data_IF_037769402906
#
_entry.id   IF_037769402906
#
_cell.length_a   1.000
_cell.length_b   1.000
_cell.length_c   1.000
_cell.angle_alpha   90.00
_cell.angle_beta   90.00
_cell.angle_gamma   90.00
#
_symmetry.space_group_name_H-M   'P 1'
#
loop_
_entity.id
_entity.type
_entity.pdbx_description
1 polymer ?
#
# COMPACT_ATOMS: atom_id res chain seq x y z
N UNK A 1 3.89 -9.60 -12.07
CA UNK A 1 4.80 -8.37 -11.82
C UNK A 1 4.21 -8.16 -9.92
N UNK A 2 4.83 -8.05 -9.18
CA UNK A 2 4.01 -6.91 -7.75
C UNK A 2 3.61 -5.95 -8.56
N UNK A 3 2.47 -5.73 -7.37
CA UNK A 3 1.76 -4.73 -7.66
C UNK A 3 1.76 -3.98 -6.05
N UNK A 4 2.86 -2.63 -6.39
CA UNK A 4 2.49 -1.79 -5.14
C UNK A 4 1.23 -1.36 -4.71
N UNK A 5 1.10 -1.33 -3.44
CA UNK A 5 -0.52 -0.91 -2.90
C UNK A 5 -0.42 -0.10 -1.92
N UNK A 6 -1.48 0.95 -1.64
CA UNK A 6 -1.45 1.59 -0.61
C UNK A 6 -1.79 0.81 0.87
N UNK A 7 -1.23 1.13 2.10
CA UNK A 7 -0.94 0.74 3.32
C UNK A 7 -2.58 1.43 3.74
N UNK A 8 -3.88 0.78 3.21
CA UNK A 8 -5.20 2.12 3.83
C UNK A 8 -5.08 2.08 5.57
N UNK A 9 -5.08 0.63 6.08
CA UNK A 9 -5.07 1.17 7.41
C UNK A 9 -4.24 2.47 8.03
N UNK A 10 -3.38 2.45 7.49
CA UNK A 10 -2.15 3.33 8.29
C UNK A 10 -2.39 4.52 7.71
N UNK A 11 -2.91 4.48 6.78
CA UNK A 11 -3.23 6.30 6.16
C UNK A 11 -4.57 6.55 7.10
N UNK A 12 -5.32 5.66 6.87
CA UNK A 12 -6.25 6.17 8.31
C UNK A 12 -6.48 6.25 9.36
N UNK A 13 -5.14 5.77 9.92
CA UNK A 13 -4.66 5.93 11.58
C UNK A 13 -4.39 7.11 11.67
N UNK A 14 -3.45 7.49 10.80
CA UNK A 14 -2.73 8.45 10.57
C UNK A 14 -3.69 10.07 10.26
N UNK A 15 -4.66 10.09 9.70
CA UNK A 15 -5.89 10.73 9.32
C UNK A 15 -6.54 10.90 10.84
N UNK A 16 -7.00 10.28 11.66
CA UNK A 16 -7.76 10.28 12.37
C UNK A 16 -6.95 10.99 13.52
N UNK A 17 -5.85 11.02 13.20
CA UNK A 17 -4.75 11.48 14.39
C UNK A 17 -5.33 12.98 14.57
N UNK A 18 -5.15 13.68 13.05
CA UNK A 18 -5.61 15.55 12.81
C UNK A 18 -6.66 15.19 12.24
N UNK A 19 -7.97 14.51 12.58
CA UNK A 19 -9.37 15.22 12.57
C UNK A 19 -9.66 14.23 11.16
N UNK A 20 -9.08 13.58 10.43
CA UNK A 20 -10.00 13.08 9.29
C UNK A 20 -10.39 11.90 9.56
N UNK A 21 -11.87 11.80 9.44
CA UNK A 21 -12.94 10.36 9.61
C UNK A 21 -13.12 10.17 8.24
N UNK A 22 -13.24 11.05 7.09
CA UNK A 22 -13.94 10.67 6.22
C UNK A 22 -12.84 10.07 4.94
N UNK A 23 -12.74 9.48 4.11
CA UNK A 23 -12.06 9.50 2.63
C UNK A 23 -12.01 11.19 1.77
N UNK A 24 -13.23 11.28 2.17
CA UNK A 24 -13.27 12.93 1.16
C UNK A 24 -12.29 13.81 1.79
N UNK A 25 -12.04 14.04 3.46
CA UNK A 25 -11.42 14.66 4.40
C UNK A 25 -10.02 14.17 3.95
N UNK A 26 -9.85 13.01 3.55
CA UNK A 26 -8.15 12.63 3.66
C UNK A 26 -7.92 13.10 2.30
N UNK A 27 -8.95 12.98 1.46
CA UNK A 27 -8.71 13.39 -0.28
C UNK A 27 -8.48 14.87 -0.27
N UNK A 28 -8.84 15.71 0.33
CA UNK A 28 -9.35 17.68 0.44
C UNK A 28 -7.75 17.37 0.76
N UNK A 29 -7.85 17.10 1.88
CA UNK A 29 -6.00 17.69 2.92
C UNK A 29 -4.97 17.68 1.82
N UNK A 30 -4.77 15.90 1.26
CA UNK A 30 -3.92 15.46 0.15
C UNK A 30 -4.12 16.03 -1.12
N UNK A 31 -4.86 16.73 -1.71
CA UNK A 31 -4.97 17.33 -2.87
C UNK A 31 -5.34 16.42 -3.27
N UNK A 32 -5.68 15.34 -2.98
CA UNK A 32 -6.14 14.17 -4.17
C UNK A 32 -7.48 14.13 -5.10
N UNK A 33 -7.92 13.74 -5.86
CA UNK A 33 -9.39 13.53 -6.52
C UNK A 33 -9.76 12.39 -5.23
N UNK A 34 -11.13 12.37 -4.71
CA UNK A 34 -11.71 11.50 -3.28
C UNK A 34 -11.97 10.36 -4.60
N UNK A 35 -12.29 10.29 -5.87
CA UNK A 35 -12.56 9.28 -6.61
C UNK A 35 -11.17 8.27 -6.94
N UNK A 36 -10.33 8.77 -6.94
CA UNK A 36 -8.45 8.05 -7.02
C UNK A 36 -8.51 7.90 -5.41
N UNK A 37 -9.00 7.98 -4.69
CA UNK A 37 -8.52 7.93 -2.98
C UNK A 37 -9.21 6.22 -3.14
N UNK A 38 -10.51 6.63 -3.17
CA UNK A 38 -11.56 5.23 -2.99
C UNK A 38 -10.59 4.28 -3.41
N UNK A 39 -10.38 4.33 -5.41
CA UNK A 39 -9.41 3.35 -5.99
C UNK A 39 -8.50 2.50 -5.75
N UNK A 40 -7.53 3.50 -4.78
CA UNK A 40 -6.49 3.40 -4.32
C UNK A 40 -6.29 2.18 -2.30
N UNK A 41 -7.66 3.06 -1.47
CA UNK A 41 -7.95 2.42 -0.63
C UNK A 41 -8.59 0.62 -0.77
N UNK A 42 -9.17 0.82 -1.85
CA UNK A 42 -9.96 -0.35 -2.54
C UNK A 42 -8.97 -1.10 -3.51
N UNK A 43 -7.63 -0.61 -3.44
CA UNK A 43 -6.85 -1.64 -4.63
C UNK A 43 -6.97 -1.50 -5.82
N UNK A 44 -7.85 -1.36 -6.26
CA UNK A 44 -8.16 -1.44 -7.72
C UNK A 44 -7.37 -0.58 -8.60
N UNK A 45 -6.47 0.53 -8.29
CA UNK A 45 -5.51 1.06 -8.74
C UNK A 45 -4.01 0.64 -7.64
N UNK A 46 -3.26 0.75 -8.86
CA UNK A 46 -1.94 1.30 -8.21
C UNK A 46 -1.58 2.78 -7.84
N UNK A 47 -1.09 3.17 -6.37
CA UNK A 47 -0.51 4.91 -6.44
C UNK A 47 0.84 5.20 -6.92
N UNK A 48 0.32 6.74 -8.06
CA UNK A 48 1.43 7.17 -8.55
C UNK A 48 2.56 8.13 -6.94
N UNK A 49 3.28 8.14 -7.70
CA UNK A 49 4.43 8.71 -6.89
C UNK A 49 4.31 10.01 -6.47
N UNK A 50 3.41 10.73 -6.94
CA UNK A 50 2.76 12.05 -6.56
C UNK A 50 2.32 11.86 -5.40
N UNK A 51 0.84 11.00 -5.83
CA UNK A 51 -0.13 10.71 -4.72
C UNK A 51 0.61 10.47 -3.68
N UNK A 52 1.56 9.50 -3.66
CA UNK A 52 2.28 8.95 -2.15
C UNK A 52 2.50 9.94 -1.34
N UNK A 53 3.66 11.36 -2.19
CA UNK A 53 3.85 12.37 -1.55
C UNK A 53 3.37 13.26 -1.01
N UNK A 54 2.09 13.19 -1.65
CA UNK A 54 0.84 14.34 -1.76
C UNK A 54 0.61 13.53 -0.19
N UNK A 55 0.23 12.30 -0.02
CA UNK A 55 -0.44 11.95 1.05
C UNK A 55 0.76 11.94 2.30
N UNK A 56 1.76 11.45 1.77
CA UNK A 56 3.26 11.66 2.85
C UNK A 56 3.17 13.20 3.76
N UNK A 57 3.00 14.07 2.86
CA UNK A 57 3.06 15.81 3.51
C UNK A 57 1.77 15.77 3.71
N UNK A 58 0.76 15.52 3.85
CA UNK A 58 -0.17 16.04 4.15
C UNK A 58 -0.56 15.20 5.47
N UNK A 59 -0.08 14.34 5.91
CA UNK A 59 0.08 13.60 7.10
C UNK A 59 1.72 13.28 7.96
N UNK A 60 2.94 13.96 7.75
CA UNK A 60 3.61 13.75 8.45
C UNK A 60 4.40 12.25 8.23
N UNK A 61 4.13 11.19 7.44
CA UNK A 61 4.31 9.82 7.43
C UNK A 61 5.46 9.84 5.98
N UNK A 62 6.08 8.37 5.94
CA UNK A 62 7.16 8.20 5.15
C UNK A 62 6.13 7.66 4.26
N UNK A 63 6.83 7.73 2.88
CA UNK A 63 6.42 6.71 1.58
C UNK A 63 5.98 5.29 2.09
N UNK A 64 7.53 4.95 2.62
CA UNK A 64 7.14 3.09 2.83
C UNK A 64 6.09 3.26 3.63
N UNK A 65 5.96 3.76 5.08
CA UNK A 65 4.51 4.09 5.90
C UNK A 65 3.19 3.58 5.19
N UNK A 66 3.25 4.65 3.97
CA UNK A 66 2.12 4.22 2.96
C UNK A 66 2.15 3.34 2.35
N UNK A 67 3.00 2.31 1.48
CA UNK A 67 3.44 1.36 1.27
C UNK A 67 3.10 -0.21 1.87
N UNK A 68 1.94 -1.07 1.20
CA UNK A 68 2.23 -2.24 1.57
C UNK A 68 2.28 -2.87 0.31
N UNK A 69 4.00 -3.91 0.50
CA UNK A 69 4.40 -5.32 -0.42
C UNK A 69 2.91 -6.05 -0.31
N UNK A 70 2.55 -6.90 -1.60
CA UNK A 70 1.66 -7.73 -1.70
C UNK A 70 3.00 -8.60 -1.08
N UNK A 71 1.94 -9.75 -0.10
CA UNK A 71 2.29 -10.78 0.07
C UNK A 71 2.53 -12.06 -1.03
N UNK A 72 3.99 -12.27 -0.65
CA UNK A 72 4.24 -13.03 -1.99
C UNK A 72 3.76 -14.44 -1.86
N UNK A 73 3.26 -14.76 -2.59
CA UNK A 73 2.08 -16.01 -2.33
C UNK A 73 3.70 -17.06 -2.40
N UNK A 74 3.68 -17.44 -0.68
CA UNK A 74 5.22 -18.54 -0.82
C UNK A 74 5.41 -19.32 -1.67
N UNK A 75 6.42 -19.03 -2.19
CA UNK A 75 6.79 -20.27 -3.01
C UNK A 75 7.03 -20.97 -1.77
N UNK A 76 6.00 -22.10 -2.11
CA UNK A 76 6.45 -23.76 -1.57
C UNK A 76 7.85 -24.61 -2.69
N UNK A 77 8.56 -24.07 -1.17
CA UNK A 77 10.36 -24.67 -2.01
C UNK A 77 9.74 -26.38 -2.00
N UNK A 78 9.33 -27.21 -2.76
CA UNK A 78 9.88 -28.19 -2.80
C UNK A 78 10.87 -28.91 -2.79
N UNK A 79 11.34 -29.71 -1.48
CA UNK A 79 12.63 -30.07 -1.34
C UNK A 79 12.94 -30.86 -2.71
N UNK A 80 14.18 -30.42 -3.30
CA UNK A 80 14.40 -30.91 -4.15
C UNK A 80 14.96 -32.75 -3.70
N UNK A 81 14.42 -33.62 -4.28
CA UNK A 81 14.87 -34.95 -3.47
C UNK A 81 16.27 -35.49 -4.59
N UNK A 82 17.32 -34.92 -4.31
CA UNK A 82 18.41 -35.38 -4.35
C UNK A 82 18.54 -37.11 -4.79
N UNK A 83 18.23 -37.29 -5.86
CA UNK A 83 18.38 -38.46 -5.98
C UNK A 83 19.31 -39.53 -6.12
N UNK A 84 20.18 -39.45 -4.92
CA UNK A 84 21.92 -40.29 -5.24
C UNK A 84 21.67 -41.51 -6.48
N UNK A 85 22.03 -41.36 -7.66
CA UNK A 85 22.75 -42.25 -8.35
C UNK A 85 23.66 -43.13 -7.57
N UNK A 86 23.70 -44.40 -7.39
CA UNK A 86 24.94 -45.55 -7.01
C UNK A 86 25.48 -45.36 -7.97
N UNK A 87 26.72 -45.63 -7.58
CA UNK A 87 27.79 -45.39 -8.36
C UNK A 87 28.20 -47.36 -8.78
#
# INVERSE_FOLDING_TARGET
>A
MPRIRLHANRLRDKAREVGDESNDAIAQRAGVAGSTLSRLLTGRTTPSTDTLVALSDAYGITVDDLLQRPEHEQVTTVPAQIERVPA
#
